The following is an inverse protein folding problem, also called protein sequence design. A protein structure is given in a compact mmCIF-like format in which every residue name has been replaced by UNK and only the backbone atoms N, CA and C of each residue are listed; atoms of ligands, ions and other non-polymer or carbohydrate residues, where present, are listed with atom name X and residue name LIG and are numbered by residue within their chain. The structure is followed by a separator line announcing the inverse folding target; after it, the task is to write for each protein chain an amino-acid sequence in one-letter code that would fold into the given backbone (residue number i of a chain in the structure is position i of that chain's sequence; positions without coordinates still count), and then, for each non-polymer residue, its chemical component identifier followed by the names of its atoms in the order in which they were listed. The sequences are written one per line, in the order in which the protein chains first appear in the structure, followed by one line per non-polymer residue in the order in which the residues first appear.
data_IF_293905885346
#
_entry.id   IF_293905885346
#
_cell.length_a   1.000
_cell.length_b   1.000
_cell.length_c   1.000
_cell.angle_alpha   90.00
_cell.angle_beta   90.00
_cell.angle_gamma   90.00
#
_symmetry.space_group_name_H-M   'P 1'
#
loop_
_entity.id
_entity.type
_entity.pdbx_description
1 polymer ?
#
# COMPACT_ATOMS: atom_id res chain seq x y z
N UNK A 1 7.01 1.61 -33.91
CA UNK A 1 6.42 1.17 -32.61
C UNK A 1 4.72 0.45 -33.10
N UNK A 2 4.47 -0.63 -32.56
CA UNK A 2 3.27 -1.68 -33.62
C UNK A 2 1.85 -0.32 -32.90
N UNK A 3 0.96 -0.69 -33.11
CA UNK A 3 -0.33 -0.31 -32.68
C UNK A 3 -1.10 -0.59 -31.45
N UNK A 4 -0.08 -1.59 -31.22
CA UNK A 4 -0.57 -2.22 -29.50
C UNK A 4 0.17 -1.59 -28.77
N UNK A 5 1.52 -0.91 -29.27
CA UNK A 5 2.77 -0.73 -28.16
C UNK A 5 2.35 0.79 -27.48
N UNK A 6 2.65 0.73 -26.20
CA UNK A 6 3.17 2.50 -25.91
C UNK A 6 4.28 2.74 -26.46
N UNK A 7 4.03 4.07 -26.48
CA UNK A 7 5.58 4.85 -26.95
C UNK A 7 5.58 6.14 -25.65
N UNK A 8 6.27 6.29 -25.63
CA UNK A 8 7.14 7.27 -24.10
C UNK A 8 8.07 8.39 -25.52
N UNK A 9 8.36 9.95 -25.42
CA UNK A 9 9.44 10.74 -25.86
C UNK A 9 10.49 11.40 -24.94
N UNK A 10 9.66 11.41 -23.76
CA UNK A 10 10.56 11.59 -22.25
C UNK A 10 10.17 10.49 -21.19
N UNK A 11 11.95 10.78 -20.96
CA UNK A 11 12.01 9.78 -19.22
C UNK A 11 11.05 10.15 -18.19
N UNK A 12 10.76 9.23 -17.23
CA UNK A 12 10.33 9.13 -15.96
C UNK A 12 11.20 10.25 -15.22
N UNK A 13 10.36 10.87 -14.52
CA UNK A 13 11.40 12.06 -13.75
C UNK A 13 11.71 10.81 -12.83
N UNK A 14 12.25 10.99 -11.68
CA UNK A 14 12.13 10.68 -10.04
C UNK A 14 11.14 11.03 -9.78
N UNK A 15 10.25 10.25 -9.01
CA UNK A 15 8.83 10.21 -8.14
C UNK A 15 9.17 10.10 -6.33
N UNK A 16 10.25 10.22 -5.93
CA UNK A 16 10.60 9.80 -4.84
C UNK A 16 10.44 11.22 -3.89
N UNK A 17 10.60 12.19 -4.33
CA UNK A 17 10.45 13.66 -3.86
C UNK A 17 9.24 14.15 -4.30
N UNK A 18 9.03 15.29 -3.49
CA UNK A 18 7.80 16.72 -4.54
C UNK A 18 8.51 16.70 -5.32
N UNK A 19 7.95 17.18 -6.54
CA UNK A 19 8.28 17.99 -7.33
C UNK A 19 6.96 18.56 -8.50
N UNK A 20 6.75 19.83 -8.12
CA UNK A 20 5.64 20.31 -8.23
C UNK A 20 5.60 20.87 -10.58
N UNK A 21 6.82 20.27 -10.55
CA UNK A 21 7.08 20.81 -11.88
C UNK A 21 6.36 19.81 -12.80
N UNK A 22 7.14 18.43 -12.02
CA UNK A 22 6.54 17.58 -13.32
C UNK A 22 5.13 16.83 -12.49
N UNK A 23 4.30 17.95 -11.49
CA UNK A 23 2.90 17.32 -10.58
C UNK A 23 3.18 16.11 -10.14
N UNK A 24 4.23 15.64 -9.32
CA UNK A 24 4.85 14.38 -8.32
C UNK A 24 4.55 14.68 -7.03
N UNK A 25 3.80 14.64 -6.17
CA UNK A 25 3.76 14.46 -4.80
C UNK A 25 4.91 14.51 -4.66
N UNK A 26 5.85 13.25 -4.17
CA UNK A 26 6.43 12.34 -3.85
C UNK A 26 5.89 11.21 -3.29
N UNK A 27 6.61 10.46 -2.34
CA UNK A 27 6.25 9.33 -1.90
C UNK A 27 6.48 8.99 0.29
N UNK A 28 6.51 10.25 0.30
CA UNK A 28 6.30 10.43 1.92
C UNK A 28 5.18 10.45 2.27
N UNK A 29 4.93 9.73 3.20
CA UNK A 29 3.70 9.26 4.46
C UNK A 29 2.86 8.23 3.69
N UNK A 30 3.13 7.50 2.24
CA UNK A 30 2.51 6.29 1.68
C UNK A 30 2.58 5.04 2.51
N UNK A 31 1.42 4.29 2.57
CA UNK A 31 1.69 2.82 3.07
C UNK A 31 2.98 2.20 1.86
N UNK A 32 3.39 1.40 2.72
CA UNK A 32 4.36 0.42 2.01
C UNK A 32 4.11 -0.89 2.70
N UNK A 33 4.78 -1.88 1.80
CA UNK A 33 4.81 -3.45 2.55
C UNK A 33 6.36 -4.03 3.49
N UNK A 34 6.50 -4.28 4.04
CA UNK A 34 7.48 -4.31 4.68
C UNK A 34 8.24 -6.06 4.29
N UNK A 35 7.23 -6.95 4.13
CA UNK A 35 7.48 -8.05 3.86
C UNK A 35 7.66 -8.11 1.93
N UNK A 36 7.40 -7.14 1.60
CA UNK A 36 7.75 -7.48 0.02
C UNK A 36 9.33 -6.71 -0.73
N UNK A 37 9.91 -7.35 -1.46
CA UNK A 37 10.49 -7.39 -1.91
C UNK A 37 11.04 -6.26 -3.38
N UNK A 38 9.50 -6.07 -3.82
CA UNK A 38 9.16 -5.51 -4.94
C UNK A 38 9.02 -4.23 -4.82
N UNK A 39 8.05 -3.25 -5.81
CA UNK A 39 8.10 -1.81 -5.72
C UNK A 39 7.33 -1.54 -4.90
N UNK A 40 6.08 -2.20 -4.13
CA UNK A 40 5.35 -2.02 -3.22
C UNK A 40 6.46 -2.36 -1.99
N UNK A 41 7.81 -2.62 -1.34
CA UNK A 41 8.03 -3.17 -0.68
C UNK A 41 8.79 -1.78 -0.01
N UNK A 42 8.71 -1.34 1.43
CA UNK A 42 9.18 -0.43 1.84
C UNK A 42 10.49 0.28 1.60
N UNK A 43 11.85 -0.33 1.22
CA UNK A 43 12.98 -0.29 0.84
C UNK A 43 13.14 0.59 -0.36
N UNK A 44 12.10 0.17 -1.84
CA UNK A 44 11.88 0.32 -2.38
C UNK A 44 10.96 1.88 -3.15
N UNK A 45 9.59 1.93 -2.33
CA UNK A 45 8.42 2.89 -1.89
C UNK A 45 8.94 3.75 -0.89
N UNK A 46 10.09 3.75 -0.45
CA UNK A 46 10.20 4.68 0.38
C UNK A 46 12.11 5.13 -0.12
N UNK A 47 12.00 4.66 -1.27
CA UNK A 47 13.46 5.46 -1.48
C UNK A 47 14.30 4.96 -0.72
N UNK A 48 14.72 3.98 0.06
CA UNK A 48 15.92 3.90 0.98
C UNK A 48 15.90 4.68 2.08
N UNK A 49 14.46 5.93 2.33
CA UNK A 49 15.02 6.92 3.78
C UNK A 49 14.41 6.14 4.75
N UNK A 50 14.03 4.74 4.35
CA UNK A 50 13.18 3.87 5.75
C UNK A 50 12.01 4.31 5.68
N UNK A 51 11.02 4.32 6.94
CA UNK A 51 9.51 4.24 7.30
C UNK A 51 9.37 3.65 9.06
N UNK A 52 8.01 4.46 9.33
CA UNK A 52 7.41 4.10 10.39
C UNK A 52 6.81 3.25 10.72
N UNK A 53 6.40 2.74 11.75
CA UNK A 53 5.69 1.67 11.78
C UNK A 53 4.60 2.41 13.10
N UNK A 54 3.13 2.13 13.10
CA UNK A 54 2.55 2.26 13.67
C UNK A 54 1.68 1.08 13.95
N UNK A 55 1.34 0.49 15.16
CA UNK A 55 0.34 -0.42 15.78
C UNK A 55 -1.00 0.26 15.73
N UNK A 56 -2.13 -0.64 15.71
CA UNK A 56 -3.31 -0.26 15.37
C UNK A 56 -4.22 -1.63 15.91
N UNK A 57 -4.93 -1.58 16.35
CA UNK A 57 -5.93 -2.34 17.13
C UNK A 57 -7.73 -2.48 15.58
N UNK A 58 -7.19 -3.12 15.55
CA UNK A 58 -8.63 -2.92 14.07
C UNK A 58 -9.94 -4.37 14.51
N UNK A 59 -11.27 -3.75 14.57
CA UNK A 59 -12.04 -4.92 15.19
C UNK A 59 -12.44 -5.41 13.64
N UNK A 60 -12.07 -6.83 13.89
CA UNK A 60 -12.93 -7.72 12.27
C UNK A 60 -13.96 -8.56 12.81
N UNK A 61 -14.56 -9.04 11.90
CA UNK A 61 -15.76 -10.11 12.11
C UNK A 61 -14.60 -11.36 11.61
N UNK A 62 -15.11 -11.97 12.52
CA UNK A 62 -14.40 -13.53 12.41
C UNK A 62 -15.00 -14.72 12.80
N UNK A 63 -14.63 -15.85 12.26
CA UNK A 63 -15.93 -17.12 12.32
C UNK A 63 -16.75 -17.20 12.19
N UNK A 64 -16.94 -16.84 10.67
CA UNK A 64 -18.23 -16.39 9.92
C UNK A 64 -18.61 -17.95 10.25
N UNK A 65 -19.91 -18.17 10.35
CA UNK A 65 -20.67 -19.84 9.86
C UNK A 65 -22.04 -19.02 9.22
N UNK A 66 -22.00 -20.04 8.11
CA UNK A 66 -23.22 -19.44 7.24
C UNK A 66 -24.52 -20.10 7.45
N UNK A 67 -26.03 -19.97 7.44
CA UNK A 67 -26.84 -20.40 8.38
C UNK A 67 -27.67 -21.07 7.14
N UNK A 68 -27.86 -22.22 6.75
CA UNK A 68 -28.86 -22.38 5.32
C UNK A 68 -30.40 -22.15 5.99
N UNK A 69 -30.89 -21.07 4.86
CA UNK A 69 -32.01 -20.38 5.57
C UNK A 69 -31.76 -19.06 6.14
N UNK A 70 -30.76 -18.49 5.84
CA UNK A 70 -30.11 -17.33 4.77
C UNK A 70 -29.74 -16.09 5.65
N UNK A 71 -28.86 -16.49 6.55
CA UNK A 71 -27.83 -15.26 6.75
C UNK A 71 -26.55 -15.69 7.09
N UNK A 72 -25.66 -15.28 7.33
CA UNK A 72 -24.20 -15.79 8.07
C UNK A 72 -24.06 -14.60 9.64
N UNK A 73 -23.74 -15.38 9.97
CA UNK A 73 -23.49 -15.06 11.78
C UNK A 73 -21.93 -15.27 12.07
N UNK A 74 -21.12 -13.93 12.86
CA UNK A 74 -19.68 -13.34 12.68
C UNK A 74 -20.31 -13.23 14.10
N UNK A 75 -18.38 -13.72 15.15
CA UNK A 75 -18.16 -12.67 15.97
C UNK A 75 -17.49 -11.49 15.42
N UNK A 76 -17.29 -10.96 16.16
CA UNK A 76 -16.25 -9.69 17.00
C UNK A 76 -15.13 -9.95 17.44
N UNK A 77 -13.94 -9.86 16.68
CA UNK A 77 -12.46 -9.71 16.99
C UNK A 77 -11.67 -9.02 17.20
N UNK A 78 -10.95 -8.69 17.53
CA UNK A 78 -9.43 -7.56 17.90
C UNK A 78 -8.88 -7.98 17.67
N UNK A 79 -7.96 -7.95 16.34
CA UNK A 79 -6.73 -8.33 16.01
C UNK A 79 -5.59 -6.75 16.13
N UNK A 80 -4.35 -6.88 16.66
CA UNK A 80 -3.45 -6.21 16.42
C UNK A 80 -2.88 -5.88 15.03
N UNK A 81 -2.52 -5.27 14.09
CA UNK A 81 -2.14 -5.04 13.06
C UNK A 81 -1.30 -3.99 12.85
N UNK A 82 0.16 -3.54 12.43
CA UNK A 82 1.46 -2.98 11.67
C UNK A 82 0.84 -2.43 10.87
N UNK A 83 1.02 -0.72 10.94
CA UNK A 83 1.10 -0.09 9.33
C UNK A 83 2.43 0.59 9.04
N UNK A 84 2.53 0.58 7.73
CA UNK A 84 4.19 1.39 7.72
C UNK A 84 3.99 2.26 6.56
N UNK A 85 4.76 3.21 6.77
CA UNK A 85 4.37 4.48 6.31
C UNK A 85 6.20 5.08 5.82
N UNK A 86 5.79 5.75 4.90
CA UNK A 86 7.64 6.14 4.29
C UNK A 86 7.57 7.60 5.17
N UNK A 87 9.06 7.45 5.19
CA UNK A 87 9.69 8.60 5.81
C UNK A 87 10.34 9.98 4.55
#
# INVERSE_FOLDING_TARGET
PKITELVYLEQSPNYCDRDFGTGSLGTYGRSCNRTSDGTDGCDLMCCGRGYNTHQFTRTKQCRCTFYWCCYVKCDTCVERTEEYSCK
#
